data_IF_042612626903
#
_entry.id   IF_042612626903
#
_cell.length_a   1.000
_cell.length_b   1.000
_cell.length_c   1.000
_cell.angle_alpha   90.00
_cell.angle_beta   90.00
_cell.angle_gamma   90.00
#
_symmetry.space_group_name_H-M   'P 1'
#
loop_
_entity.id
_entity.type
_entity.pdbx_description
1 polymer ?
#
# COMPACT_ATOMS: atom_id res chain seq x y z
N UNK A 1 2.70 -38.91 8.37
CA UNK A 1 1.64 -37.81 7.71
C UNK A 1 2.37 -36.54 7.94
N UNK A 2 2.40 -35.16 7.05
CA UNK A 2 3.57 -34.24 7.43
C UNK A 2 2.24 -33.33 8.16
N UNK A 3 2.50 -32.99 8.87
CA UNK A 3 2.34 -31.12 9.45
C UNK A 3 3.00 -30.36 9.72
N UNK A 4 2.23 -29.08 9.79
CA UNK A 4 2.98 -27.76 10.19
C UNK A 4 3.69 -27.57 11.52
N UNK A 5 4.82 -28.12 11.78
CA UNK A 5 5.37 -27.77 13.03
C UNK A 5 5.53 -25.79 13.80
N UNK A 6 5.22 -25.16 12.95
CA UNK A 6 5.55 -23.48 13.39
C UNK A 6 5.27 -22.85 12.05
N UNK A 7 4.62 -21.64 12.09
CA UNK A 7 4.36 -20.69 11.30
C UNK A 7 4.27 -19.64 12.45
N UNK A 8 5.40 -18.38 11.74
CA UNK A 8 5.28 -17.25 12.66
C UNK A 8 4.69 -15.68 11.35
N UNK A 9 4.56 -14.59 11.50
CA UNK A 9 4.05 -13.53 11.18
C UNK A 9 4.52 -12.52 12.11
N UNK A 10 4.87 -11.18 11.43
CA UNK A 10 5.60 -10.16 12.19
C UNK A 10 4.86 -8.67 10.86
N UNK A 11 4.44 -7.47 11.59
CA UNK A 11 3.92 -6.50 10.75
C UNK A 11 5.04 -5.63 10.72
N UNK A 12 5.37 -5.00 9.84
CA UNK A 12 6.26 -4.18 9.47
C UNK A 12 5.20 -2.49 10.48
N UNK A 13 6.55 -1.68 11.13
CA UNK A 13 6.26 -0.54 11.65
C UNK A 13 5.18 0.34 11.28
N UNK A 14 4.79 0.53 9.86
CA UNK A 14 4.03 1.77 9.17
C UNK A 14 2.89 0.62 8.66
N UNK A 15 1.49 1.18 9.66
CA UNK A 15 0.51 1.15 9.13
C UNK A 15 -0.03 2.32 8.55
N UNK A 16 -0.32 2.09 6.76
CA UNK A 16 -1.02 2.63 6.37
C UNK A 16 -2.83 2.18 5.62
N UNK A 17 -3.25 3.22 5.61
CA UNK A 17 -4.72 2.94 5.35
C UNK A 17 -4.41 3.03 3.26
N UNK A 18 -5.06 2.28 2.84
CA UNK A 18 -5.71 2.28 1.12
C UNK A 18 -5.95 4.49 0.88
N UNK A 19 -6.54 4.80 1.48
CA UNK A 19 -7.14 6.47 1.01
C UNK A 19 -5.51 6.89 1.48
N UNK A 20 -4.91 6.78 1.95
CA UNK A 20 -3.72 7.21 2.79
C UNK A 20 -2.98 6.85 1.30
N UNK A 21 -2.83 6.09 1.15
CA UNK A 21 -2.03 5.20 -0.13
C UNK A 21 -2.33 6.39 -1.31
N UNK A 22 -3.35 5.99 -1.54
CA UNK A 22 -3.95 6.72 -2.70
C UNK A 22 -3.75 8.29 -2.78
N UNK A 23 -3.95 9.27 -1.64
CA UNK A 23 -3.77 10.36 -2.02
C UNK A 23 -2.27 10.67 -2.30
N UNK A 24 -1.12 10.24 -1.24
CA UNK A 24 0.21 10.17 -1.48
C UNK A 24 0.71 9.51 -3.00
N UNK A 25 0.08 8.74 -4.02
CA UNK A 25 0.29 7.96 -5.30
C UNK A 25 0.03 9.38 -5.90
N UNK A 26 -1.09 9.81 -5.68
CA UNK A 26 -1.50 11.52 -6.41
C UNK A 26 -0.33 12.31 -6.45
N UNK A 27 0.08 12.41 -5.27
CA UNK A 27 0.94 13.79 -5.30
C UNK A 27 2.16 13.53 -5.68
N UNK A 28 3.06 12.37 -5.75
CA UNK A 28 4.33 11.69 -6.33
C UNK A 28 4.04 11.37 -8.01
N UNK A 29 3.34 10.69 -8.11
CA UNK A 29 2.84 10.47 -9.32
C UNK A 29 2.12 11.16 -10.56
N UNK A 30 1.24 12.15 -9.88
CA UNK A 30 0.32 13.00 -10.72
C UNK A 30 0.94 13.84 -11.87
N UNK A 31 2.27 14.03 -11.74
CA UNK A 31 3.08 14.75 -12.61
C UNK A 31 3.55 14.25 -13.91
N UNK A 32 3.82 12.96 -13.25
CA UNK A 32 4.19 11.71 -14.52
C UNK A 32 2.90 11.11 -15.50
N UNK A 33 2.05 10.62 -14.80
CA UNK A 33 0.71 9.87 -15.48
C UNK A 33 -0.33 10.78 -15.54
N UNK A 34 -0.43 10.80 -17.36
CA UNK A 34 -1.65 11.69 -17.75
C UNK A 34 -3.15 11.68 -17.39
N UNK A 35 -3.52 10.23 -16.75
CA UNK A 35 -4.81 10.17 -16.51
C UNK A 35 -4.49 9.56 -14.97
N UNK A 36 -3.62 9.93 -14.08
CA UNK A 36 -3.73 9.18 -12.35
C UNK A 36 -4.53 9.31 -12.01
N UNK A 37 -6.26 9.43 -11.94
CA UNK A 37 -7.22 9.73 -11.49
C UNK A 37 -7.91 8.42 -11.42
N UNK A 38 -7.77 7.57 -13.08
CA UNK A 38 -8.24 6.84 -13.61
C UNK A 38 -7.34 5.28 -13.07
N UNK A 39 -6.42 5.28 -13.11
CA UNK A 39 -5.34 3.90 -12.19
C UNK A 39 -5.99 4.49 -10.73
N UNK A 40 -5.80 5.21 -9.74
CA UNK A 40 -6.22 5.27 -8.71
C UNK A 40 -7.44 4.75 -8.03
N UNK A 41 -8.04 4.45 -9.05
CA UNK A 41 -9.62 3.46 -9.24
C UNK A 41 -9.49 1.91 -9.12
N UNK A 42 -8.03 1.65 -9.21
CA UNK A 42 -8.06 0.75 -9.24
C UNK A 42 -7.55 -0.11 -7.96
N UNK A 43 -6.97 1.16 -6.93
CA UNK A 43 -6.69 0.31 -5.59
C UNK A 43 -8.13 0.22 -4.90
N UNK A 44 -9.31 0.84 -5.28
CA UNK A 44 -10.77 0.16 -4.69
C UNK A 44 -11.11 -0.82 -4.84
N UNK A 45 -10.94 -1.43 -6.00
CA UNK A 45 -10.99 -3.30 -6.55
C UNK A 45 -9.91 -3.94 -5.86
N UNK A 46 -8.98 -3.70 -5.31
CA UNK A 46 -8.30 -4.60 -4.41
C UNK A 46 -8.61 -4.87 -3.54
N UNK A 47 -9.60 -4.47 -2.98
CA UNK A 47 -10.07 -5.20 -1.50
C UNK A 47 -9.19 -4.79 -0.87
N UNK A 48 -8.07 -4.17 -0.36
CA UNK A 48 -7.10 -3.89 0.64
C UNK A 48 -7.60 -2.44 1.34
N UNK A 49 -7.38 -2.50 2.68
CA UNK A 49 -7.87 -1.77 3.54
C UNK A 49 -6.62 -1.23 4.04
N UNK A 50 -5.52 -1.59 4.36
CA UNK A 50 -4.14 -1.27 4.70
C UNK A 50 -3.27 -1.85 4.53
N UNK A 51 -2.22 -1.86 4.19
CA UNK A 51 -0.74 -2.43 4.39
C UNK A 51 0.29 -1.79 5.33
N UNK A 52 1.13 -2.87 5.67
CA UNK A 52 2.25 -2.83 6.57
C UNK A 52 3.61 -1.99 6.05
N UNK A 53 3.92 -0.87 5.98
CA UNK A 53 5.56 -0.80 5.10
C UNK A 53 6.53 -0.73 6.07
N UNK A 54 7.67 -0.57 5.40
CA UNK A 54 9.24 -0.89 6.51
C UNK A 54 9.66 0.48 6.68
N UNK A 55 8.97 1.45 5.91
CA UNK A 55 9.51 2.86 5.84
C UNK A 55 8.12 3.90 5.42
N UNK A 56 7.83 4.94 6.65
CA UNK A 56 6.95 5.59 6.00
C UNK A 56 7.13 6.49 4.77
N UNK A 57 6.02 6.94 4.95
CA UNK A 57 6.20 7.83 3.02
C UNK A 57 6.51 9.28 3.03
N UNK A 58 6.96 9.17 4.13
CA UNK A 58 8.20 11.06 3.55
C UNK A 58 9.33 10.26 3.52
N UNK A 59 10.00 8.54 3.61
CA UNK A 59 10.91 8.11 2.75
C UNK A 59 11.20 8.04 1.23
N UNK A 60 10.22 8.80 0.46
CA UNK A 60 9.79 8.39 -0.95
C UNK A 60 9.69 9.99 -1.46
N UNK A 61 9.81 11.39 -0.68
CA UNK A 61 9.91 12.14 -1.37
C UNK A 61 11.10 12.64 -1.39
#
# INVERSE_FOLDING_TARGET
>A
MPYLLSASHIKLPYLLSQDKIMEFSREIFGPSFKNIERLLKAFKNGQVENRYFSNDLDWFK
#
